data_IF_870920769599
#
_entry.id   IF_870920769599
#
_cell.length_a   1.000
_cell.length_b   1.000
_cell.length_c   1.000
_cell.angle_alpha   90.00
_cell.angle_beta   90.00
_cell.angle_gamma   90.00
#
_symmetry.space_group_name_H-M   'P 1'
#
loop_
_entity.id
_entity.type
_entity.pdbx_description
1 polymer ?
#
# COMPACT_ATOMS: atom_id res chain seq x y z
N UNK A 1 38.74 -17.60 -9.60
CA UNK A 1 38.32 -17.65 -9.55
C UNK A 1 37.52 -16.97 -9.01
N UNK A 2 37.55 -16.46 -9.14
CA UNK A 2 37.26 -16.33 -8.56
C UNK A 2 36.37 -15.97 -8.17
N UNK A 3 36.48 -15.51 -8.57
CA UNK A 3 35.38 -15.17 -8.02
C UNK A 3 34.59 -14.57 -7.40
N UNK A 4 35.26 -14.45 -7.41
CA UNK A 4 34.32 -13.98 -6.92
C UNK A 4 34.23 -13.13 -6.02
N UNK A 5 34.42 -12.61 -6.18
CA UNK A 5 34.28 -11.67 -5.67
C UNK A 5 32.84 -11.45 -5.55
N UNK A 6 33.33 -11.61 -5.75
CA UNK A 6 32.79 -10.82 -5.57
C UNK A 6 31.75 -10.54 -4.81
N UNK A 7 32.03 -10.50 -4.84
CA UNK A 7 31.21 -10.28 -4.41
C UNK A 7 30.58 -9.31 -3.88
N UNK A 8 31.16 -9.20 -4.05
CA UNK A 8 30.72 -8.26 -3.48
C UNK A 8 29.86 -7.82 -3.47
N UNK A 9 30.36 -7.99 -3.66
CA UNK A 9 29.40 -7.15 -3.55
C UNK A 9 28.95 -6.51 -2.94
N UNK A 10 29.15 -6.53 -3.42
CA UNK A 10 28.59 -6.21 -3.31
C UNK A 10 28.03 -5.75 -2.71
N UNK A 11 28.08 -5.53 -2.63
CA UNK A 11 27.68 -5.52 -2.00
C UNK A 11 26.69 -4.44 -1.16
N UNK A 12 27.59 -4.30 -1.78
CA UNK A 12 27.32 -3.48 -1.06
C UNK A 12 26.82 -3.53 -1.04
N UNK A 13 27.24 -2.76 -1.25
CA UNK A 13 26.33 -2.79 -1.47
C UNK A 13 25.75 -1.82 -0.78
N UNK A 14 25.69 -2.68 -0.93
CA UNK A 14 24.25 -2.42 -1.31
C UNK A 14 24.00 -1.36 -0.35
N UNK A 15 24.34 -1.24 0.73
CA UNK A 15 24.69 -0.26 1.63
C UNK A 15 22.92 0.93 1.10
N UNK A 16 21.89 0.13 1.77
CA UNK A 16 21.04 0.94 1.85
C UNK A 16 21.17 2.43 3.15
N UNK A 17 21.00 3.34 1.78
CA UNK A 17 21.09 4.33 2.72
C UNK A 17 19.51 5.13 3.75
N UNK A 18 19.98 5.35 4.52
CA UNK A 18 18.71 5.68 6.03
C UNK A 18 17.88 6.21 5.07
N UNK A 19 17.96 7.48 4.69
CA UNK A 19 16.82 8.51 3.74
C UNK A 19 16.14 7.78 2.62
N UNK A 20 16.60 6.28 2.12
CA UNK A 20 15.60 6.11 0.87
C UNK A 20 15.02 5.20 1.37
N UNK A 21 14.15 5.10 2.41
CA UNK A 21 13.36 4.03 2.75
C UNK A 21 12.01 4.52 1.88
N UNK A 22 11.70 5.65 2.38
CA UNK A 22 9.77 6.20 1.73
C UNK A 22 10.12 6.41 0.29
N UNK A 23 11.25 6.65 -0.41
CA UNK A 23 12.08 6.65 -1.73
C UNK A 23 11.34 5.18 -2.20
N UNK A 24 12.41 4.10 -1.31
CA UNK A 24 12.06 2.96 -1.79
C UNK A 24 10.60 1.88 -1.92
N UNK A 25 10.08 2.40 -0.94
CA UNK A 25 8.34 1.99 -0.73
C UNK A 25 7.96 2.45 -1.02
N UNK A 26 8.31 3.46 -1.60
CA UNK A 26 7.16 4.67 -3.42
C UNK A 26 6.86 3.49 -4.41
N UNK A 27 8.70 3.52 -4.72
CA UNK A 27 8.68 2.66 -5.75
C UNK A 27 8.15 1.00 -5.84
N UNK A 28 8.66 0.34 -4.85
CA UNK A 28 7.67 -0.99 -4.61
C UNK A 28 6.26 -1.11 -4.70
N UNK A 29 5.58 0.38 -4.43
CA UNK A 29 4.28 0.39 -4.30
C UNK A 29 3.17 0.27 -5.89
N UNK A 30 4.48 0.96 -6.65
CA UNK A 30 4.04 0.90 -8.45
C UNK A 30 3.34 -0.23 -8.95
N UNK A 31 2.57 0.07 -10.20
CA UNK A 31 1.82 -1.00 -10.69
C UNK A 31 0.36 -1.15 -9.88
N UNK A 32 -0.04 -2.11 -10.53
CA UNK A 32 -1.95 -2.72 -10.55
C UNK A 32 -1.65 -3.62 -9.02
N UNK A 33 -2.74 -3.48 -8.62
CA UNK A 33 -2.93 -4.39 -7.75
C UNK A 33 -4.39 -4.48 -7.31
N UNK A 34 -4.93 -6.26 -7.18
CA UNK A 34 -6.06 -6.79 -7.25
C UNK A 34 -6.57 -6.91 -5.83
N UNK A 35 -7.57 -6.46 -4.92
CA UNK A 35 -8.01 -7.40 -4.11
C UNK A 35 -8.55 -8.57 -3.79
N UNK A 36 -7.54 -9.20 -2.77
CA UNK A 36 -7.81 -10.65 -2.45
C UNK A 36 -9.31 -11.20 -1.34
N UNK A 37 -8.93 -9.86 -0.61
CA UNK A 37 -9.78 -9.94 0.76
C UNK A 37 -10.28 -8.25 0.97
N UNK A 38 -11.61 -8.34 1.34
CA UNK A 38 -11.72 -6.93 1.89
C UNK A 38 -12.79 -6.76 2.68
N UNK A 39 -12.91 -6.16 4.11
CA UNK A 39 -13.86 -5.61 4.65
C UNK A 39 -14.27 -4.33 4.90
N UNK A 40 -15.06 -3.86 4.74
CA UNK A 40 -15.52 -2.54 5.10
C UNK A 40 -16.57 -2.31 6.19
N UNK A 41 -16.23 -1.46 7.03
CA UNK A 41 -17.29 -1.09 8.45
C UNK A 41 -17.84 -2.49 9.25
N UNK A 42 -16.75 -3.15 8.89
CA UNK A 42 -16.78 -4.37 10.00
C UNK A 42 -17.66 -5.99 8.91
N UNK A 43 -17.69 -5.14 7.76
CA UNK A 43 -18.64 -6.66 6.77
C UNK A 43 -18.15 -6.76 5.35
N UNK A 44 -17.68 -8.02 4.78
CA UNK A 44 -17.55 -7.97 3.82
C UNK A 44 -17.80 -7.35 2.94
N UNK A 45 -17.51 -7.54 1.67
CA UNK A 45 -18.30 -5.93 0.35
C UNK A 45 -19.27 -7.43 -0.43
N UNK A 46 -20.02 -6.42 -1.02
CA UNK A 46 -21.21 -7.00 -1.66
C UNK A 46 -20.71 -7.90 -2.40
N UNK A 47 -21.18 -9.17 -3.50
CA UNK A 47 -21.01 -10.28 -4.04
C UNK A 47 -20.58 -9.33 -5.38
N UNK A 48 -19.36 -9.88 -5.65
CA UNK A 48 -18.89 -9.21 -7.39
C UNK A 48 -17.89 -8.20 -7.13
N UNK A 49 -17.94 -7.22 -6.10
CA UNK A 49 -17.35 -6.21 -5.82
C UNK A 49 -15.74 -6.47 -5.58
N UNK A 50 -15.46 -7.46 -4.88
CA UNK A 50 -14.02 -7.76 -5.01
C UNK A 50 -13.35 -8.34 -6.42
N UNK A 51 -13.69 -8.91 -7.06
CA UNK A 51 -13.20 -8.44 -8.03
C UNK A 51 -12.74 -7.88 -9.05
N UNK A 52 -13.53 -6.59 -9.10
CA UNK A 52 -13.34 -5.43 -9.17
C UNK A 52 -12.69 -4.03 -8.55
N UNK A 53 -12.22 -4.87 -7.44
CA UNK A 53 -11.25 -3.82 -6.47
C UNK A 53 -10.32 -3.36 -7.13
N UNK A 54 -9.65 -2.94 -7.70
CA UNK A 54 -8.08 -2.88 -7.95
C UNK A 54 -7.26 -1.47 -7.45
N UNK A 55 -6.48 -1.38 -7.45
CA UNK A 55 -5.60 -0.41 -7.06
C UNK A 55 -4.90 -0.22 -7.95
N UNK A 56 -3.98 1.07 -8.70
CA UNK A 56 -2.97 1.37 -9.28
C UNK A 56 -2.38 2.46 -8.62
N UNK A 57 -1.16 1.98 -8.69
CA UNK A 57 0.24 3.08 -8.31
C UNK A 57 0.61 4.05 -9.12
N UNK A 58 0.52 4.92 -9.69
CA UNK A 58 1.57 5.68 -10.85
C UNK A 58 2.38 7.07 -10.24
N UNK A 59 3.79 6.30 -10.37
CA UNK A 59 4.33 8.02 -9.39
C UNK A 59 3.64 8.37 -7.89
N UNK A 60 3.07 9.49 -8.06
CA UNK A 60 2.63 10.53 -6.95
C UNK A 60 1.41 9.92 -6.13
N UNK A 61 0.33 9.38 -7.35
CA UNK A 61 -0.76 9.30 -7.64
C UNK A 61 -1.35 7.74 -7.21
N UNK A 62 -2.66 7.74 -6.75
CA UNK A 62 -3.32 6.68 -6.64
C UNK A 62 -4.37 6.31 -7.26
N UNK A 63 -4.99 5.52 -8.18
CA UNK A 63 -6.45 5.28 -8.17
C UNK A 63 -7.42 3.85 -7.85
N UNK A 64 -8.20 4.02 -7.57
CA UNK A 64 -8.65 3.19 -7.11
C UNK A 64 -9.95 2.87 -7.73
N UNK A 65 -10.33 1.18 -8.73
CA UNK A 65 -11.70 0.98 -9.12
C UNK A 65 -11.38 1.62 -10.31
N UNK A 66 -10.23 1.91 -11.27
CA UNK A 66 -10.66 3.25 -12.37
C UNK A 66 -11.00 4.62 -11.90
N UNK A 67 -11.06 5.01 -10.90
CA UNK A 67 -11.30 6.21 -10.13
C UNK A 67 -10.15 7.47 -11.00
N UNK A 68 -10.43 8.77 -10.66
CA UNK A 68 -9.26 9.54 -11.31
C UNK A 68 -7.97 8.97 -10.12
N UNK A 69 -6.90 9.59 -10.66
CA UNK A 69 -5.69 9.69 -10.05
C UNK A 69 -5.94 10.62 -8.72
N UNK A 70 -5.48 10.48 -7.90
CA UNK A 70 -5.44 11.02 -6.93
C UNK A 70 -3.75 11.24 -6.54
N UNK A 71 -3.52 12.22 -5.47
CA UNK A 71 -1.67 11.71 -5.52
C UNK A 71 -2.18 11.53 -3.72
N UNK A 72 -0.99 10.74 -3.27
CA UNK A 72 -0.88 9.97 -2.20
C UNK A 72 0.83 10.26 -1.46
N UNK A 73 0.95 9.99 -0.26
CA UNK A 73 1.55 10.35 0.65
C UNK A 73 2.09 9.42 1.30
N UNK A 74 3.55 8.77 1.62
CA UNK A 74 3.45 7.65 2.84
C UNK A 74 4.73 8.04 3.82
N UNK A 75 4.92 7.48 5.08
CA UNK A 75 5.58 8.03 6.06
C UNK A 75 6.08 6.87 6.67
N UNK A 76 7.03 6.14 6.12
CA UNK A 76 8.02 4.70 6.86
C UNK A 76 8.38 4.93 8.22
N UNK A 77 8.45 6.19 8.81
CA UNK A 77 9.10 6.13 10.01
C UNK A 77 7.98 5.35 11.30
N UNK A 78 6.98 5.06 10.78
CA UNK A 78 6.14 5.01 11.56
C UNK A 78 5.41 3.10 10.81
N UNK A 79 5.22 2.22 12.40
CA UNK A 79 5.13 0.93 12.10
C UNK A 79 3.70 0.43 12.47
N UNK A 80 2.71 0.27 11.87
CA UNK A 80 2.77 0.48 10.09
C UNK A 80 3.15 1.45 9.70
N UNK A 81 3.65 1.61 8.32
CA UNK A 81 3.68 2.69 8.09
C UNK A 81 2.21 3.87 7.34
N UNK A 82 2.29 4.92 7.59
CA UNK A 82 1.25 5.70 6.77
C UNK A 82 1.24 5.68 5.78
N UNK A 83 -0.20 5.84 5.19
CA UNK A 83 -0.32 6.01 3.99
C UNK A 83 -1.66 7.48 3.71
N UNK A 84 -1.42 8.56 3.30
CA UNK A 84 -2.11 9.15 3.22
C UNK A 84 -2.73 9.86 1.62
N UNK A 85 -3.94 9.56 1.54
CA UNK A 85 -4.96 10.14 0.27
C UNK A 85 -5.35 11.28 0.06
N UNK A 86 -4.72 12.14 -1.03
CA UNK A 86 -4.98 13.51 -0.44
C UNK A 86 -6.09 13.87 -1.87
N UNK A 87 -7.42 13.20 -1.44
CA UNK A 87 -8.86 13.54 -2.05
C UNK A 87 -9.58 14.17 -1.18
N UNK A 88 -10.84 14.41 -1.74
CA UNK A 88 -11.43 15.48 -0.96
C UNK A 88 -12.24 14.94 0.52
N UNK A 89 -11.87 13.43 0.60
CA UNK A 89 -12.79 12.66 1.67
C UNK A 89 -11.22 12.45 2.92
N UNK A 90 -10.20 13.14 2.40
CA UNK A 90 -9.00 12.68 2.82
C UNK A 90 -8.54 11.40 3.88
N UNK A 91 -8.71 10.58 2.96
CA UNK A 91 -8.49 9.35 3.79
C UNK A 91 -6.88 9.36 4.35
N UNK A 92 -7.15 8.71 5.07
CA UNK A 92 -5.68 8.04 6.05
C UNK A 92 -5.30 6.81 6.54
N UNK A 93 -4.55 6.60 6.28
CA UNK A 93 -4.40 4.47 6.41
C UNK A 93 -2.91 4.28 6.72
N UNK A 94 -3.14 2.73 7.12
CA UNK A 94 -1.53 2.18 7.44
C UNK A 94 -1.73 1.33 5.97
N UNK A 95 -0.33 0.62 6.45
CA UNK A 95 0.10 -0.36 4.53
C UNK A 95 1.20 -1.00 5.23
N UNK A 96 1.18 -2.32 5.01
CA UNK A 96 2.36 -3.17 5.04
C UNK A 96 2.37 -3.77 3.91
N UNK A 97 4.03 -3.50 3.29
CA UNK A 97 4.29 -4.51 1.83
C UNK A 97 4.93 -5.47 2.20
N UNK A 98 4.65 -6.63 1.82
CA UNK A 98 5.60 -7.68 1.83
C UNK A 98 5.67 -8.39 0.46
N UNK A 99 6.63 -8.31 -0.64
CA UNK A 99 6.96 -8.92 -1.87
C UNK A 99 5.53 -8.25 -2.50
N UNK A 100 4.65 -9.31 -3.27
CA UNK A 100 4.09 -9.26 -3.94
C UNK A 100 2.48 -9.13 -3.25
N UNK A 101 2.29 -8.85 -2.15
CA UNK A 101 1.43 -8.96 -1.08
C UNK A 101 1.37 -7.80 -0.29
N UNK A 102 0.16 -6.65 -0.24
CA UNK A 102 -0.27 -5.23 0.14
C UNK A 102 -1.34 -5.01 1.21
N UNK A 103 -1.29 -5.04 1.87
CA UNK A 103 -2.37 -4.73 3.28
C UNK A 103 -2.50 -3.01 3.41
N UNK A 104 -3.56 -2.94 2.83
CA UNK A 104 -4.09 -0.76 3.32
C UNK A 104 -5.26 -1.17 4.16
N UNK A 105 -4.71 -0.28 4.66
CA UNK A 105 -6.52 -0.25 6.11
C UNK A 105 -6.72 1.22 6.02
N UNK A 106 -7.58 2.12 5.68
CA UNK A 106 -7.77 3.13 5.48
C UNK A 106 -8.79 3.64 6.22
N UNK A 107 -8.87 5.27 6.53
CA UNK A 107 -10.64 5.54 6.99
C UNK A 107 -10.47 6.94 6.56
N UNK A 108 -11.53 7.48 6.41
CA UNK A 108 -11.98 9.10 6.33
C UNK A 108 -12.08 9.77 7.15
N UNK A 109 -12.17 11.24 6.75
CA UNK A 109 -11.87 12.44 7.79
C UNK A 109 -11.02 12.30 8.60
N UNK A 110 -9.74 11.94 8.19
CA UNK A 110 -8.70 12.00 9.39
C UNK A 110 -8.29 10.63 10.17
N UNK A 111 -9.62 10.07 10.12
CA UNK A 111 -9.62 8.72 10.80
C UNK A 111 -8.81 7.73 10.71
N UNK A 112 -7.61 7.48 11.32
CA UNK A 112 -6.77 6.87 11.04
C UNK A 112 -6.67 5.72 11.55
N UNK A 113 -7.29 4.15 10.68
CA UNK A 113 -6.71 3.18 11.09
C UNK A 113 -5.59 2.81 12.29
N UNK A 114 -5.64 1.71 13.41
CA UNK A 114 -4.52 1.38 14.11
C UNK A 114 -4.12 -0.19 13.74
N UNK A 115 -4.91 -1.05 13.36
CA UNK A 115 -4.69 -2.14 12.67
C UNK A 115 -5.22 -2.36 11.71
N UNK A 116 -4.90 -3.69 11.20
CA UNK A 116 -5.40 -4.18 9.81
C UNK A 116 -6.92 -5.04 9.86
N UNK A 117 -8.05 -3.85 10.34
CA UNK A 117 -9.00 -4.61 10.42
C UNK A 117 -10.47 -3.85 10.56
N UNK A 118 -11.59 -4.10 10.53
CA UNK A 118 -12.70 -2.66 10.86
C UNK A 118 -13.59 -3.25 11.91
N UNK A 119 -14.49 -2.12 11.77
CA UNK A 119 -15.21 -2.59 12.93
C UNK A 119 -16.49 -1.94 12.52
N UNK A 120 -17.62 -2.08 13.12
CA UNK A 120 -18.73 -1.11 13.07
C UNK A 120 -19.00 0.47 13.41
N UNK A 121 -19.03 0.88 12.64
CA UNK A 121 -19.33 2.36 12.52
C UNK A 121 -17.90 2.98 12.63
N UNK A 122 -16.80 3.01 11.98
CA UNK A 122 -15.83 3.22 12.12
C UNK A 122 -15.51 3.92 10.53
N UNK A 123 -16.13 3.48 9.28
CA UNK A 123 -15.68 4.06 7.89
C UNK A 123 -14.66 3.58 7.39
N UNK A 124 -13.66 2.74 7.84
CA UNK A 124 -12.81 2.06 8.11
C UNK A 124 -12.54 1.14 6.73
N UNK A 125 -12.01 0.76 6.14
CA UNK A 125 -12.17 -0.16 4.61
C UNK A 125 -10.44 -0.74 4.57
N UNK A 126 -10.63 -2.60 5.39
CA UNK A 126 -9.35 -2.84 4.58
C UNK A 126 -8.97 -3.57 3.64
N UNK A 127 -8.08 -3.79 2.79
CA UNK A 127 -8.01 -4.30 1.77
C UNK A 127 -6.80 -5.48 2.02
N UNK A 128 -6.53 -6.63 1.55
CA UNK A 128 -4.96 -7.41 1.18
C UNK A 128 -5.43 -7.57 -0.17
N UNK A 129 -4.22 -7.36 -1.02
CA UNK A 129 -4.14 -7.14 -2.27
C UNK A 129 -2.53 -7.77 -2.69
N UNK A 130 -3.20 -8.29 -3.88
CA UNK A 130 -2.17 -9.10 -4.72
C UNK A 130 -1.81 -7.69 -6.07
N UNK A 131 -0.14 -8.49 -6.44
CA UNK A 131 0.21 -7.59 -7.13
C UNK A 131 -0.60 -8.05 -8.64
N UNK A 132 -0.76 -7.56 -9.90
CA UNK A 132 -1.03 -7.77 -10.87
C UNK A 132 0.15 -8.23 -11.67
N UNK A 133 0.35 -9.28 -12.07
CA UNK A 133 1.44 -9.48 -13.04
C UNK A 133 0.80 -9.71 -14.65
N UNK A 134 1.70 -9.35 -15.39
CA UNK A 134 1.09 -8.95 -16.23
C UNK A 134 2.58 -9.27 -17.49
#
# INVERSE_FOLDING_TARGET
MERRFILLFAFLLSVSLPGNAGAQNKVALQGKWRAVEATSNGEPPPAGLLEKLTIVFVGETVSVMGSSPTRFTIDTSFRPAHIDILNSRRQVGIYELKGDALKLCVGTDGDRPKAFRTEKYTDHTYMLLKRVKE
#
